data_IF_539708368543
#
_entry.id   IF_539708368543
#
_cell.length_a   1.000
_cell.length_b   1.000
_cell.length_c   1.000
_cell.angle_alpha   90.00
_cell.angle_beta   90.00
_cell.angle_gamma   90.00
#
_symmetry.space_group_name_H-M   'P 1'
#
loop_
_entity.id
_entity.type
_entity.pdbx_description
1 polymer ?
#
# COMPACT_ATOMS: atom_id res chain seq x y z
N UNK A 1 -2.69 -2.44 -19.49
CA UNK A 1 -2.79 -3.80 -18.70
C UNK A 1 -4.99 -3.85 -18.45
N UNK A 2 -5.61 -4.56 -18.28
CA UNK A 2 -7.14 -5.01 -18.59
C UNK A 2 -7.27 -4.79 -16.42
N UNK A 3 -8.60 -4.67 -16.39
CA UNK A 3 -8.60 -5.36 -14.80
C UNK A 3 -8.49 -6.04 -14.18
N UNK A 4 -8.06 -7.37 -15.04
CA UNK A 4 -7.78 -8.73 -14.77
C UNK A 4 -6.09 -8.91 -14.60
N UNK A 5 -5.88 -8.23 -15.65
CA UNK A 5 -4.30 -8.43 -15.39
C UNK A 5 -3.88 -7.75 -14.41
N UNK A 6 -4.57 -6.44 -13.93
CA UNK A 6 -3.90 -5.84 -12.85
C UNK A 6 -4.01 -6.53 -11.98
N UNK A 7 -5.53 -7.28 -11.83
CA UNK A 7 -5.47 -7.97 -10.08
C UNK A 7 -4.65 -9.01 -10.12
N UNK A 8 -4.60 -9.87 -10.65
CA UNK A 8 -3.56 -11.00 -10.91
C UNK A 8 -2.30 -10.98 -11.14
N UNK A 9 -1.62 -9.55 -11.55
CA UNK A 9 -0.56 -8.97 -11.32
C UNK A 9 -0.37 -8.82 -9.94
N UNK A 10 -0.82 -7.75 -9.18
CA UNK A 10 -0.73 -7.49 -7.78
C UNK A 10 -1.59 -8.06 -6.49
N UNK A 11 -2.44 -9.65 -7.07
CA UNK A 11 -3.25 -10.49 -6.10
C UNK A 11 -2.20 -10.20 -4.73
N UNK A 12 -1.03 -10.61 -4.99
CA UNK A 12 -0.35 -11.12 -3.42
C UNK A 12 -0.38 -9.64 -2.82
N UNK A 13 -0.38 -8.39 -2.69
CA UNK A 13 -0.69 -7.83 -2.06
C UNK A 13 0.94 -7.26 -1.58
N UNK A 14 1.24 -7.13 -0.07
CA UNK A 14 2.43 -6.28 0.40
C UNK A 14 2.45 -6.70 1.76
N UNK A 15 3.46 -6.60 2.34
CA UNK A 15 3.75 -6.53 3.90
C UNK A 15 4.89 -5.63 3.89
N UNK A 16 4.54 -4.80 4.74
CA UNK A 16 5.55 -3.61 5.75
C UNK A 16 5.86 -4.15 7.37
N UNK A 17 7.30 -4.25 6.84
CA UNK A 17 7.81 -5.12 8.02
C UNK A 17 8.11 -4.11 9.12
N UNK A 18 7.83 -4.49 10.48
CA UNK A 18 8.43 -3.28 11.62
C UNK A 18 9.43 -4.15 11.87
N UNK A 19 10.39 -2.66 12.45
CA UNK A 19 11.76 -3.44 12.81
C UNK A 19 11.93 -3.94 14.24
N UNK A 20 10.44 -3.80 14.94
CA UNK A 20 10.79 -4.05 16.42
C UNK A 20 10.40 -5.39 16.64
N UNK A 21 9.25 -6.01 16.01
CA UNK A 21 8.69 -6.97 16.51
C UNK A 21 7.41 -7.51 15.34
N UNK A 22 7.43 -8.71 14.46
CA UNK A 22 6.60 -9.18 13.28
C UNK A 22 5.12 -8.87 13.44
N UNK A 23 4.94 -8.66 14.85
CA UNK A 23 3.54 -9.40 15.58
C UNK A 23 2.99 -7.52 14.74
N UNK A 24 4.11 -6.59 14.66
CA UNK A 24 3.57 -5.13 14.27
C UNK A 24 3.91 -5.02 12.59
N UNK A 25 3.57 -6.39 12.18
CA UNK A 25 3.77 -5.26 10.75
C UNK A 25 2.32 -5.66 10.14
N UNK A 26 2.01 -5.41 9.13
CA UNK A 26 1.08 -5.04 7.89
C UNK A 26 1.02 -5.28 6.71
N UNK A 27 -0.78 -6.10 6.83
CA UNK A 27 -0.21 -6.94 5.38
C UNK A 27 -1.22 -5.73 4.71
N UNK A 28 -0.72 -5.61 3.36
CA UNK A 28 -1.63 -4.91 2.53
C UNK A 28 -2.48 -5.80 1.49
N UNK A 29 -3.83 -6.12 1.40
CA UNK A 29 -4.42 -6.84 0.94
C UNK A 29 -4.88 -6.00 -0.61
N UNK A 30 -4.65 -6.60 -2.08
CA UNK A 30 -5.73 -5.79 -2.63
C UNK A 30 -7.15 -5.93 -2.54
N UNK A 31 -7.89 -4.39 -2.82
CA UNK A 31 -9.17 -4.44 -2.86
C UNK A 31 -9.66 -4.86 -4.74
N UNK A 32 -9.68 -6.40 -4.66
CA UNK A 32 -10.30 -6.44 -6.35
C UNK A 32 -11.52 -6.00 -6.49
N UNK A 33 -12.23 -5.27 -5.84
CA UNK A 33 -13.89 -4.97 -6.05
C UNK A 33 -13.91 -2.94 -6.61
N UNK A 34 -12.38 -2.38 -6.01
CA UNK A 34 -12.64 -0.90 -6.06
C UNK A 34 -11.18 -0.80 -6.96
N UNK A 35 -10.35 -2.08 -6.96
CA UNK A 35 -9.05 -1.77 -7.99
C UNK A 35 -9.94 -1.65 -9.77
N UNK A 36 -9.20 -1.02 -10.40
CA UNK A 36 -9.90 -0.66 -11.84
C UNK A 36 -8.20 -0.72 -13.05
N UNK A 37 -8.49 -0.14 -14.02
CA UNK A 37 -7.48 -0.46 -14.69
C UNK A 37 -6.14 1.30 -14.88
N UNK A 38 -6.88 2.04 -13.74
CA UNK A 38 -6.29 3.33 -13.57
C UNK A 38 -6.16 3.61 -12.06
N UNK A 39 -6.56 2.50 -11.11
CA UNK A 39 -6.69 2.75 -9.79
C UNK A 39 -6.64 1.57 -9.00
N UNK A 40 -5.41 1.39 -8.59
CA UNK A 40 -5.07 0.23 -7.42
C UNK A 40 -5.02 0.57 -6.31
N UNK A 41 -5.91 -0.23 -5.47
CA UNK A 41 -6.34 -0.35 -4.19
C UNK A 41 -6.39 -1.29 -3.07
N UNK A 42 -5.25 -1.13 -1.98
CA UNK A 42 -5.15 -1.79 -0.83
C UNK A 42 -5.43 -1.57 0.40
N UNK A 43 -6.41 -2.45 0.94
CA UNK A 43 -6.83 -2.57 2.64
C UNK A 43 -5.57 -3.00 3.76
N UNK A 44 -5.54 -2.17 4.62
CA UNK A 44 -4.40 -2.44 5.53
C UNK A 44 -5.18 -3.35 6.57
N UNK A 45 -4.41 -4.94 6.99
CA UNK A 45 -4.58 -5.13 8.35
C UNK A 45 -3.52 -5.83 9.22
N UNK A 46 -3.72 -5.88 9.89
CA UNK A 46 -2.55 -6.78 11.19
C UNK A 46 -1.90 -7.56 11.00
N UNK A 47 -0.71 -8.58 11.51
CA UNK A 47 -0.39 -9.73 11.03
C UNK A 47 -1.30 -10.83 10.86
N UNK A 48 -2.09 -10.73 11.62
CA UNK A 48 -3.22 -11.95 12.01
C UNK A 48 -4.69 -11.87 10.81
N UNK A 49 -4.47 -10.82 10.05
CA UNK A 49 -5.79 -10.48 9.24
C UNK A 49 -6.79 -9.69 9.30
N UNK A 50 -6.43 -8.96 10.81
CA UNK A 50 -7.52 -8.09 11.61
C UNK A 50 -7.81 -6.48 10.64
N UNK A 51 -8.97 -6.11 9.92
CA UNK A 51 -9.25 -4.79 9.64
C UNK A 51 -8.09 -3.91 10.75
N UNK A 52 -7.39 -2.71 10.31
CA UNK A 52 -6.57 -1.99 10.64
C UNK A 52 -8.10 -0.45 10.90
N UNK A 53 -7.94 0.05 11.62
CA UNK A 53 -8.60 1.56 11.65
C UNK A 53 -8.09 2.26 10.11
N UNK A 54 -9.30 2.59 9.33
CA UNK A 54 -8.99 3.34 7.85
C UNK A 54 -8.43 4.41 7.55
N UNK A 55 -6.82 4.06 7.29
CA UNK A 55 -5.72 5.03 6.78
C UNK A 55 -6.50 6.28 6.13
N UNK A 56 -6.90 7.10 6.88
CA UNK A 56 -7.12 8.68 6.35
C UNK A 56 -6.46 9.67 5.66
N UNK A 57 -4.94 9.91 5.86
CA UNK A 57 -4.47 10.60 5.96
C UNK A 57 -2.65 9.91 6.48
N UNK A 58 -1.78 10.56 5.36
CA UNK A 58 -0.55 10.20 5.53
C UNK A 58 -0.02 11.95 6.44
N UNK A 59 0.96 10.62 7.52
CA UNK A 59 1.91 12.37 8.08
C UNK A 59 3.27 11.70 7.83
N UNK A 60 4.03 12.35 7.26
CA UNK A 60 5.71 12.44 6.81
C UNK A 60 6.56 12.09 7.80
N UNK A 61 6.03 12.71 9.03
CA UNK A 61 6.75 12.88 10.98
C UNK A 61 6.53 11.27 11.16
N UNK A 62 6.06 10.54 10.99
CA UNK A 62 6.18 9.29 11.20
C UNK A 62 6.78 8.03 10.33
N UNK A 63 7.82 7.53 10.60
CA UNK A 63 9.27 6.99 10.00
C UNK A 63 7.79 5.50 9.18
N UNK A 64 7.40 5.15 10.01
CA UNK A 64 6.44 4.24 9.96
C UNK A 64 5.46 3.95 8.52
N UNK A 65 4.72 4.93 8.54
CA UNK A 65 3.99 5.78 7.51
C UNK A 65 5.23 5.69 6.01
N UNK A 66 6.05 6.17 6.38
CA UNK A 66 6.83 6.70 5.46
C UNK A 66 7.64 5.14 4.77
N UNK A 67 7.70 4.54 5.67
CA UNK A 67 8.00 2.77 5.10
C UNK A 67 6.95 2.25 4.27
N UNK A 68 5.95 2.60 4.89
CA UNK A 68 4.59 1.83 4.32
C UNK A 68 4.51 2.78 2.72
N UNK A 69 4.78 3.73 2.43
CA UNK A 69 4.24 4.33 1.10
C UNK A 69 5.93 4.03 0.52
N UNK A 70 7.03 4.06 1.02
CA UNK A 70 8.22 3.63 0.11
C UNK A 70 8.13 2.16 -0.60
N UNK A 71 7.70 1.22 0.39
CA UNK A 71 7.23 -0.30 0.33
C UNK A 71 6.15 -0.21 -1.13
N UNK A 72 5.31 0.53 -0.75
CA UNK A 72 4.09 0.49 -1.80
C UNK A 72 4.37 0.71 -3.21
N UNK A 73 5.25 2.11 -3.27
CA UNK A 73 5.93 2.55 -4.51
C UNK A 73 6.46 1.79 -5.20
N UNK A 74 7.44 0.97 -4.24
CA UNK A 74 8.45 0.14 -5.06
C UNK A 74 7.50 -1.06 -5.56
N UNK A 75 6.97 -1.56 -4.87
CA UNK A 75 5.84 -3.07 -5.27
C UNK A 75 4.96 -2.37 -6.78
N UNK A 76 4.23 -1.34 -6.53
CA UNK A 76 3.60 -0.71 -7.63
C UNK A 76 4.32 -0.02 -8.40
N UNK A 77 5.82 0.17 -8.92
CA UNK A 77 6.71 0.79 -9.58
C UNK A 77 6.14 1.31 -10.69
N UNK A 78 5.66 0.09 -11.49
CA UNK A 78 5.58 -0.31 -12.86
C UNK A 78 4.32 -0.33 -13.10
N UNK A 79 3.31 0.53 -12.55
CA UNK A 79 1.59 0.25 -12.14
C UNK A 79 1.51 1.82 -13.25
N UNK A 80 1.22 1.83 -14.36
CA UNK A 80 0.97 2.81 -14.70
C UNK A 80 -1.07 3.73 -14.32
N UNK A 81 -0.61 4.34 -13.23
CA UNK A 81 -2.22 4.76 -12.57
C UNK A 81 -1.92 5.20 -11.14
N UNK A 82 -2.84 5.87 -10.66
CA UNK A 82 -2.67 6.00 -9.06
C UNK A 82 -2.78 4.73 -7.85
N UNK A 83 -2.48 5.06 -7.07
CA UNK A 83 -2.33 3.88 -6.40
C UNK A 83 -2.69 4.38 -4.55
N UNK A 84 -3.69 3.72 -3.99
CA UNK A 84 -4.44 3.83 -2.64
C UNK A 84 -4.00 2.98 -1.92
N UNK A 85 -3.57 3.15 -0.44
CA UNK A 85 -3.81 2.67 0.81
C UNK A 85 -4.57 3.26 1.50
N UNK A 86 -5.92 2.34 1.23
CA UNK A 86 -7.03 2.87 2.38
C UNK A 86 -7.78 4.06 1.39
N UNK A 87 -7.77 5.16 2.18
CA UNK A 87 -8.35 6.36 1.44
C UNK A 87 -7.17 7.27 0.80
N UNK A 88 -5.68 6.98 1.17
CA UNK A 88 -4.49 7.88 1.05
C UNK A 88 -4.45 7.40 -0.31
N UNK A 89 -4.48 8.44 -1.41
CA UNK A 89 -3.51 8.75 -2.72
C UNK A 89 -2.11 8.42 -2.75
N UNK A 90 -1.07 7.58 -2.64
CA UNK A 90 0.05 7.65 -2.43
C UNK A 90 1.25 7.79 -3.60
N UNK A 91 0.77 8.13 -4.96
CA UNK A 91 0.98 8.59 -6.24
C UNK A 91 1.87 9.84 -6.19
N UNK A 92 0.92 11.07 -5.45
CA UNK A 92 1.28 12.29 -5.32
C UNK A 92 2.26 12.50 -4.18
N UNK A 93 2.59 11.56 -3.19
CA UNK A 93 3.53 11.54 -1.89
C UNK A 93 4.82 11.74 -2.48
N UNK A 94 5.51 12.75 -1.99
CA UNK A 94 7.17 12.66 -2.56
C UNK A 94 7.50 12.41 -1.34
N UNK A 95 8.48 11.84 -1.44
CA UNK A 95 9.31 11.50 -0.14
C UNK A 95 10.43 11.68 -0.41
N UNK A 96 11.24 12.35 0.69
CA UNK A 96 12.70 12.45 0.78
C UNK A 96 13.44 11.78 0.51
N UNK A 97 14.42 11.46 -0.82
CA UNK A 97 15.41 10.41 -0.87
C UNK A 97 16.54 10.59 0.47
N UNK A 98 16.60 10.00 1.16
CA UNK A 98 17.40 9.70 2.27
C UNK A 98 18.84 9.01 2.29
N UNK A 99 19.72 9.59 1.36
CA UNK A 99 20.96 9.52 0.69
C UNK A 99 22.00 8.40 1.97
#
# INVERSE_FOLDING_TARGET
>A
MNKQEVIEKYRAGFVVHSDKHRICDEEWILDKDNTTESDLRFLGYDANLYPFPEWTKFNPEKDFEVNRVRIAKRVTADFKGKVYLDSVCISDIELEETS
#
